data_IF_277170478104
#
_entry.id   IF_277170478104
#
_cell.length_a   1.000
_cell.length_b   1.000
_cell.length_c   1.000
_cell.angle_alpha   90.00
_cell.angle_beta   90.00
_cell.angle_gamma   90.00
#
_symmetry.space_group_name_H-M   'P 1'
#
loop_
_entity.id
_entity.type
_entity.pdbx_description
1 polymer ?
#
# COMPACT_ATOMS: atom_id res chain seq x y z
N UNK A 1 8.59 3.06 28.79
CA UNK A 1 7.15 3.29 29.72
C UNK A 1 6.10 3.16 28.22
N UNK A 2 4.62 3.27 28.81
CA UNK A 2 3.66 2.65 28.15
C UNK A 2 2.91 2.95 27.14
N UNK A 3 3.23 3.07 25.82
CA UNK A 3 2.77 3.79 24.65
C UNK A 3 3.91 4.39 23.49
N UNK A 4 5.19 3.90 23.92
CA UNK A 4 6.68 4.52 23.48
C UNK A 4 6.39 4.14 22.11
N UNK A 5 6.29 2.32 22.24
CA UNK A 5 6.24 1.71 20.87
C UNK A 5 4.81 1.75 19.99
N UNK A 6 3.75 2.48 20.29
CA UNK A 6 3.04 2.89 19.75
C UNK A 6 3.19 3.95 18.52
N UNK A 7 3.73 5.17 19.60
CA UNK A 7 4.64 6.19 19.03
C UNK A 7 5.59 6.17 18.04
N UNK A 8 6.43 5.19 18.08
CA UNK A 8 7.69 5.05 17.15
C UNK A 8 6.54 3.90 15.86
N UNK A 9 5.69 3.39 16.00
CA UNK A 9 4.56 3.02 14.58
C UNK A 9 4.01 4.18 13.84
N UNK A 10 3.51 5.67 14.68
CA UNK A 10 2.70 6.29 14.03
C UNK A 10 3.86 7.74 13.59
N UNK A 11 4.94 7.35 14.28
CA UNK A 11 5.87 8.27 13.14
C UNK A 11 6.57 7.33 12.28
N UNK A 12 6.68 6.25 11.82
CA UNK A 12 6.78 5.71 11.06
C UNK A 12 5.52 6.05 10.15
N UNK A 13 4.18 5.72 9.97
CA UNK A 13 3.04 6.24 9.40
C UNK A 13 3.28 7.33 8.77
N UNK A 14 3.87 8.42 9.49
CA UNK A 14 3.96 9.82 8.70
C UNK A 14 5.07 9.88 7.81
N UNK A 15 5.68 9.19 8.32
CA UNK A 15 6.97 9.11 7.20
C UNK A 15 6.79 8.23 5.80
N UNK A 16 5.83 7.26 6.24
CA UNK A 16 5.40 6.66 5.06
C UNK A 16 3.96 7.82 4.09
N UNK A 17 3.74 8.24 4.81
CA UNK A 17 2.81 9.12 3.79
C UNK A 17 3.83 10.60 3.08
N UNK A 18 5.15 10.81 3.17
CA UNK A 18 6.12 11.67 2.05
C UNK A 18 6.44 10.74 0.85
N UNK A 19 6.36 9.42 1.35
CA UNK A 19 7.26 8.57 0.27
C UNK A 19 6.26 8.41 -0.90
N UNK A 20 6.72 8.05 -1.63
CA UNK A 20 6.30 7.48 -3.38
C UNK A 20 5.94 6.40 -3.29
N UNK A 21 6.38 5.46 -3.02
CA UNK A 21 6.58 3.67 -2.40
C UNK A 21 6.68 3.54 -1.09
N UNK A 22 5.62 2.50 -0.96
CA UNK A 22 5.21 1.76 0.13
C UNK A 22 6.77 1.03 1.12
N UNK A 23 7.03 1.78 2.79
CA UNK A 23 8.28 0.70 3.29
C UNK A 23 7.67 -0.47 3.92
N UNK A 24 8.55 -1.37 3.66
CA UNK A 24 8.04 -2.43 4.70
C UNK A 24 7.28 -2.97 5.25
N UNK A 25 5.88 -3.50 5.62
CA UNK A 25 5.21 -3.80 6.50
C UNK A 25 6.09 -4.02 8.44
N UNK A 26 5.71 -3.16 9.24
CA UNK A 26 6.79 -3.35 10.18
C UNK A 26 6.08 -4.65 11.40
N UNK A 27 5.97 -5.66 10.87
CA UNK A 27 5.34 -6.98 11.51
C UNK A 27 5.41 -7.17 13.16
N UNK A 28 7.15 -6.80 13.71
CA UNK A 28 7.60 -7.17 14.79
C UNK A 28 7.31 -6.04 15.59
N UNK A 29 7.09 -4.42 15.27
CA UNK A 29 6.32 -3.72 16.05
C UNK A 29 4.95 -3.74 16.24
N UNK A 30 4.26 -3.87 15.07
CA UNK A 30 2.52 -4.07 15.58
C UNK A 30 2.71 -5.55 16.19
N UNK A 31 3.63 -6.67 15.74
CA UNK A 31 2.73 -7.61 17.21
C UNK A 31 3.76 -7.68 18.40
N UNK A 32 4.63 -6.36 18.65
CA UNK A 32 4.85 -5.99 20.41
C UNK A 32 3.83 -5.14 20.94
N UNK A 33 3.05 -4.21 20.14
CA UNK A 33 2.15 -3.09 20.37
C UNK A 33 0.87 -3.89 20.87
N UNK A 34 0.71 -5.22 19.93
CA UNK A 34 -0.21 -5.95 20.60
C UNK A 34 0.04 -6.89 21.25
N UNK A 35 0.60 -7.33 21.34
CA UNK A 35 1.27 -8.03 22.75
C UNK A 35 1.16 -7.44 23.82
N UNK A 36 1.94 -6.12 23.76
CA UNK A 36 1.02 -4.69 25.36
C UNK A 36 -0.36 -4.71 25.31
N UNK A 37 -0.78 -4.50 24.25
CA UNK A 37 -2.70 -4.63 24.80
C UNK A 37 -2.70 -5.63 25.06
N UNK A 38 -2.27 -7.20 25.05
CA UNK A 38 -3.10 -8.25 25.72
C UNK A 38 -2.55 -7.82 27.02
N UNK A 39 -1.37 -7.60 27.24
CA UNK A 39 -0.70 -8.24 28.71
C UNK A 39 -1.58 -7.25 29.38
N UNK A 40 -1.63 -5.70 28.99
CA UNK A 40 -2.54 -4.51 29.59
C UNK A 40 -3.95 -4.96 30.09
N UNK A 41 -4.64 -5.64 29.43
CA UNK A 41 -6.20 -6.47 29.49
C UNK A 41 -5.79 -7.27 30.23
N UNK A 42 -4.56 -8.24 30.30
CA UNK A 42 -4.52 -8.99 31.24
C UNK A 42 -4.55 -8.88 33.14
N UNK A 43 -3.70 -7.72 32.89
CA UNK A 43 -3.53 -6.77 34.09
C UNK A 43 -4.68 -6.15 34.63
N UNK A 44 -6.00 -5.71 33.81
CA UNK A 44 -7.16 -5.26 34.33
C UNK A 44 -7.60 -6.34 35.02
N UNK A 45 -7.80 -7.49 33.81
CA UNK A 45 -8.47 -8.81 34.43
C UNK A 45 -8.14 -9.47 35.89
N UNK A 46 -6.61 -9.18 36.22
CA UNK A 46 -6.27 -9.53 37.51
C UNK A 46 -6.51 -8.38 38.81
N UNK A 47 -6.70 -6.80 38.45
CA UNK A 47 -7.40 -6.25 39.24
C UNK A 47 -8.84 -6.17 39.86
N UNK A 48 -9.62 -6.97 38.56
CA UNK A 48 -11.11 -7.10 38.88
C UNK A 48 -11.47 -8.61 39.58
N UNK A 49 -10.61 -9.50 39.19
CA UNK A 49 -10.63 -10.64 39.91
C UNK A 49 -11.40 -11.19 41.35
N UNK A 50 -10.39 -10.09 42.11
CA UNK A 50 -11.26 -10.08 43.83
C UNK A 50 -12.60 -9.60 43.55
N UNK A 51 -12.83 -8.76 42.73
CA UNK A 51 -14.19 -7.63 43.02
C UNK A 51 -15.61 -8.46 42.20
N UNK A 52 -15.60 -9.94 41.89
CA UNK A 52 -16.30 -10.70 41.42
C UNK A 52 -17.45 -10.33 40.80
N UNK A 53 -17.12 -9.14 39.82
CA UNK A 53 -17.98 -8.39 38.95
C UNK A 53 -19.16 -6.89 40.04
N UNK A 54 -18.53 -6.91 41.28
CA UNK A 54 -19.06 -5.90 41.84
C UNK A 54 -18.20 -4.96 42.10
N UNK A 55 -17.61 -3.73 41.17
CA UNK A 55 -16.09 -2.81 41.56
C UNK A 55 -16.81 -1.58 42.41
N UNK A 56 -16.51 -0.95 43.15
CA UNK A 56 -16.97 0.39 43.66
C UNK A 56 -16.12 1.03 43.13
N UNK A 57 -16.30 2.12 42.71
CA UNK A 57 -14.97 3.47 42.50
C UNK A 57 -14.51 3.80 43.95
N UNK A 58 -15.78 4.20 44.31
CA UNK A 58 -15.75 5.40 45.53
C UNK A 58 -14.81 4.56 47.11
N UNK A 59 -15.06 3.71 46.85
CA UNK A 59 -14.52 2.19 47.97
C UNK A 59 -13.42 2.17 47.96
N UNK A 60 -12.71 1.99 46.75
CA UNK A 60 -11.26 1.80 46.29
C UNK A 60 -10.70 2.69 45.28
N UNK A 61 -10.21 4.12 45.15
CA UNK A 61 -9.85 5.15 44.24
C UNK A 61 -8.30 4.47 43.70
N UNK A 62 -7.64 3.99 44.48
CA UNK A 62 -6.63 3.55 43.80
C UNK A 62 -6.28 2.41 43.06
N UNK A 63 -6.90 1.64 43.23
CA UNK A 63 -7.56 0.60 41.57
C UNK A 63 -8.39 0.97 40.67
N UNK A 64 -9.09 2.37 41.31
CA UNK A 64 -10.22 2.85 39.85
C UNK A 64 -8.77 4.03 39.47
N UNK A 65 -7.96 4.40 39.55
CA UNK A 65 -7.10 4.94 38.98
C UNK A 65 -6.24 4.48 38.35
N UNK A 66 -5.77 3.43 38.39
CA UNK A 66 -5.01 2.03 37.77
C UNK A 66 -6.12 1.61 37.16
N UNK A 67 -7.06 1.14 36.86
CA UNK A 67 -7.97 0.30 35.87
C UNK A 67 -8.16 2.08 34.77
N UNK A 68 -8.26 2.80 35.12
CA UNK A 68 -8.08 3.86 34.00
C UNK A 68 -7.40 3.93 33.53
N UNK A 69 -5.96 3.88 34.06
CA UNK A 69 -4.81 4.57 33.40
C UNK A 69 -4.57 3.16 32.28
N UNK A 70 -4.77 1.79 32.47
CA UNK A 70 -4.72 1.15 32.00
C UNK A 70 -5.83 0.63 30.54
N UNK A 71 -7.17 0.97 30.54
CA UNK A 71 -7.98 1.40 29.90
C UNK A 71 -7.13 2.30 28.95
N UNK A 72 -6.87 3.80 29.08
CA UNK A 72 -6.47 4.77 28.72
C UNK A 72 -5.49 4.56 27.70
N UNK A 73 -4.38 3.74 28.02
CA UNK A 73 -3.35 2.85 27.48
C UNK A 73 -3.65 1.91 26.86
N UNK A 74 -4.52 0.93 27.32
CA UNK A 74 -4.93 0.26 25.39
C UNK A 74 -5.40 1.08 24.60
N UNK A 75 -6.67 2.01 24.87
CA UNK A 75 -7.41 2.65 23.62
C UNK A 75 -6.14 3.05 23.11
N UNK A 76 -4.70 3.98 23.67
CA UNK A 76 -3.99 4.41 22.71
C UNK A 76 -3.37 3.75 22.02
N UNK A 77 -3.12 2.48 22.64
CA UNK A 77 -2.17 1.43 21.52
C UNK A 77 -3.29 1.58 19.88
N UNK A 78 -4.36 0.97 20.85
CA UNK A 78 -5.57 0.50 19.58
C UNK A 78 -5.31 1.44 18.52
N UNK A 79 -5.53 2.59 18.81
CA UNK A 79 -5.72 3.89 18.07
C UNK A 79 -4.14 4.31 17.31
N UNK A 80 -3.08 4.01 17.86
CA UNK A 80 -1.76 4.24 17.05
C UNK A 80 -1.79 2.76 16.51
N UNK A 81 -2.45 1.73 16.30
CA UNK A 81 -2.24 0.53 15.56
C UNK A 81 -3.08 0.81 14.34
N UNK A 82 -4.32 1.08 14.41
CA UNK A 82 -5.30 1.73 13.65
C UNK A 82 -5.07 2.94 12.58
N UNK A 83 -4.36 4.01 12.97
CA UNK A 83 -4.25 4.89 12.46
C UNK A 83 -2.50 4.56 11.25
N UNK A 84 -1.96 3.55 12.04
CA UNK A 84 -0.99 2.74 10.41
C UNK A 84 -1.34 2.10 10.33
N UNK A 85 -1.91 1.23 9.93
CA UNK A 85 -2.49 0.58 8.99
C UNK A 85 -3.78 1.42 8.47
N UNK A 86 -4.22 2.26 8.71
CA UNK A 86 -5.31 3.06 7.44
C UNK A 86 -4.33 4.00 6.52
N UNK A 87 -2.90 4.30 7.26
CA UNK A 87 -2.02 5.09 6.43
C UNK A 87 -1.76 4.52 5.04
N UNK A 88 -1.25 2.96 5.62
CA UNK A 88 -1.01 2.06 4.47
C UNK A 88 -2.29 1.48 3.67
N UNK A 89 -3.55 1.30 4.07
CA UNK A 89 -4.56 1.21 2.57
C UNK A 89 -4.94 2.39 2.23
N UNK A 90 -4.74 3.55 2.33
CA UNK A 90 -4.77 4.62 1.81
C UNK A 90 -4.01 4.73 0.71
N UNK A 91 -2.72 4.45 0.95
CA UNK A 91 -1.63 3.93 0.31
C UNK A 91 -1.68 3.16 -1.27
N UNK A 92 -2.17 2.16 -0.81
CA UNK A 92 -2.31 0.86 -1.40
C UNK A 92 -3.53 1.14 -2.05
N UNK A 93 -4.81 1.73 -1.96
CA UNK A 93 -5.91 1.92 -2.58
C UNK A 93 -5.64 3.02 -3.74
N UNK A 94 -4.98 4.20 -3.00
CA UNK A 94 -3.96 5.18 -4.27
C UNK A 94 -3.49 4.33 -5.22
N UNK A 95 -1.93 3.33 -4.75
CA UNK A 95 -1.78 2.39 -6.22
C UNK A 95 -2.66 1.49 -6.69
N UNK A 96 -4.11 1.37 -6.38
CA UNK A 96 -5.20 0.47 -7.48
C UNK A 96 -5.76 1.36 -8.12
N UNK A 97 -5.75 2.43 -7.72
CA UNK A 97 -6.44 3.46 -8.84
C UNK A 97 -5.20 4.26 -9.75
N UNK A 98 -4.09 4.00 -9.30
CA UNK A 98 -3.08 4.37 -10.38
C UNK A 98 -3.01 3.28 -11.55
N UNK A 99 -3.46 2.49 -11.25
CA UNK A 99 -2.81 0.88 -12.08
C UNK A 99 -1.95 0.23 -12.08
N UNK A 100 -1.06 0.79 -11.10
CA UNK A 100 0.04 0.65 -10.20
C UNK A 100 0.11 -1.31 -10.52
N UNK A 101 0.45 -2.21 -10.99
CA UNK A 101 0.99 -3.54 -10.59
C UNK A 101 2.01 -3.67 -9.18
N UNK A 102 1.41 -3.53 -8.46
CA UNK A 102 2.42 -3.64 -6.96
C UNK A 102 3.34 -4.90 -7.06
N UNK A 103 3.47 -5.46 -8.26
CA UNK A 103 4.07 -6.56 -8.47
C UNK A 103 5.19 -6.05 -9.36
N UNK A 104 5.24 -4.94 -10.28
CA UNK A 104 6.04 -4.47 -11.04
C UNK A 104 6.85 -3.79 -10.15
N UNK A 105 6.42 -3.07 -9.21
CA UNK A 105 6.94 -2.58 -8.16
C UNK A 105 8.17 -3.40 -7.59
N UNK A 106 8.31 -4.50 -7.80
CA UNK A 106 8.93 -4.84 -6.98
C UNK A 106 10.53 -5.55 -7.83
N UNK A 107 10.69 -5.02 -9.21
CA UNK A 107 11.41 -5.20 -10.14
C UNK A 107 12.30 -4.03 -10.55
N UNK A 108 12.55 -2.79 -9.68
CA UNK A 108 13.33 -1.90 -10.45
C UNK A 108 14.73 -1.68 -10.31
N UNK A 109 15.40 -2.48 -9.72
CA UNK A 109 16.87 -3.24 -10.01
C UNK A 109 17.28 -4.63 -10.31
N UNK A 110 16.43 -5.17 -11.29
CA UNK A 110 17.44 -6.46 -11.85
C UNK A 110 17.80 -6.26 -13.14
N UNK A 111 17.61 -5.31 -13.99
CA UNK A 111 17.81 -5.28 -15.31
C UNK A 111 18.76 -3.90 -15.76
N UNK A 112 20.17 -4.68 -14.99
CA UNK A 112 21.34 -3.80 -15.74
C UNK A 112 22.39 -5.34 -15.84
N UNK A 113 22.29 -5.81 -17.09
CA UNK A 113 23.02 -6.91 -17.89
C UNK A 113 22.77 -8.31 -16.67
N UNK A 114 22.73 -9.17 -17.94
CA UNK A 114 22.94 -10.92 -18.13
C UNK A 114 21.90 -11.93 -18.79
N UNK A 115 21.85 -10.94 -20.02
CA UNK A 115 21.29 -12.29 -20.61
C UNK A 115 22.23 -13.39 -21.01
N UNK A 116 22.10 -14.32 -20.15
CA UNK A 116 22.77 -15.74 -20.61
C UNK A 116 22.90 -16.75 -19.47
N UNK A 117 22.06 -17.93 -19.17
CA UNK A 117 22.77 -19.13 -18.46
C UNK A 117 22.43 -19.42 -17.43
N UNK A 118 21.65 -20.60 -17.27
CA UNK A 118 21.70 -21.58 -16.33
C UNK A 118 20.65 -21.63 -14.94
N UNK A 119 20.41 -22.92 -14.77
CA UNK A 119 19.39 -23.36 -13.88
C UNK A 119 20.36 -23.46 -12.53
N UNK A 120 19.97 -23.13 -11.59
CA UNK A 120 19.79 -23.84 -10.33
C UNK A 120 19.44 -22.62 -8.82
N UNK A 121 18.73 -22.57 -8.61
CA UNK A 121 18.54 -22.11 -7.11
C UNK A 121 19.88 -20.94 -6.29
N UNK A 122 19.36 -19.82 -5.69
CA UNK A 122 19.92 -19.09 -4.41
C UNK A 122 19.13 -17.89 -3.88
N UNK A 123 18.89 -18.13 -3.05
CA UNK A 123 17.64 -17.38 -2.28
C UNK A 123 18.43 -15.78 -2.56
N UNK A 124 17.28 -15.30 -3.55
CA UNK A 124 17.58 -13.64 -3.18
C UNK A 124 15.93 -13.42 -2.72
N UNK A 125 15.92 -12.89 -1.27
CA UNK A 125 14.90 -12.38 -0.55
C UNK A 125 14.22 -11.31 -1.35
N UNK A 126 12.92 -11.39 -1.97
CA UNK A 126 11.68 -10.99 -2.69
C UNK A 126 11.05 -10.79 -0.64
N UNK A 127 11.61 -9.20 -0.31
CA UNK A 127 11.00 -9.31 0.63
C UNK A 127 10.08 -8.22 0.26
N UNK A 128 9.05 -9.12 -0.07
CA UNK A 128 7.31 -8.29 -0.39
C UNK A 128 7.17 -7.02 0.88
N UNK A 129 7.23 -5.99 0.33
CA UNK A 129 7.21 -5.14 1.33
C UNK A 129 5.75 -5.01 1.84
N UNK A 130 5.33 -5.51 1.51
CA UNK A 130 3.69 -5.74 2.37
C UNK A 130 3.50 -7.34 3.11
N UNK A 131 2.50 -6.97 3.89
CA UNK A 131 2.35 -8.21 4.63
C UNK A 131 1.02 -9.32 3.92
N UNK A 132 1.47 -10.39 4.13
CA UNK A 132 -0.02 -11.25 3.41
C UNK A 132 -1.29 -10.97 3.48
N UNK A 133 -1.93 -10.02 4.95
CA UNK A 133 -3.04 -9.47 4.84
C UNK A 133 -3.24 -8.34 4.18
N UNK A 134 -2.20 -7.67 3.34
CA UNK A 134 -1.76 -6.68 2.78
C UNK A 134 -2.53 -7.14 1.33
N UNK A 135 -2.05 -8.45 0.88
CA UNK A 135 -1.50 -8.69 -0.67
C UNK A 135 -3.18 -9.10 -0.29
N UNK A 136 -3.71 -9.94 0.15
CA UNK A 136 -5.07 -9.86 0.25
C UNK A 136 -6.30 -8.98 0.47
N UNK A 137 -6.01 -8.12 0.93
CA UNK A 137 -6.82 -6.62 0.52
C UNK A 137 -6.61 -6.35 -0.64
N UNK A 138 -5.41 -6.01 -1.11
CA UNK A 138 -4.93 -5.00 -2.36
C UNK A 138 -6.05 -5.92 -3.38
N UNK A 139 -6.02 -7.38 -3.64
CA UNK A 139 -6.38 -8.23 -4.54
C UNK A 139 -7.77 -8.12 -4.34
N UNK A 140 -8.70 -8.14 -2.84
CA UNK A 140 -10.13 -8.15 -3.07
C UNK A 140 -10.59 -6.54 -3.59
N UNK A 141 -9.49 -5.33 -2.87
CA UNK A 141 -9.90 -4.03 -3.68
C UNK A 141 -10.20 -3.74 -4.82
N UNK A 142 -8.91 -4.75 -5.83
CA UNK A 142 -8.40 -4.78 -7.24
C UNK A 142 -9.54 -5.49 -8.07
N UNK A 143 -10.08 -6.77 -7.29
CA UNK A 143 -11.14 -7.26 -7.92
C UNK A 143 -12.91 -6.50 -7.30
N UNK A 144 -12.83 -5.59 -6.75
CA UNK A 144 -13.92 -4.89 -6.56
C UNK A 144 -13.55 -3.74 -7.16
N UNK A 145 -13.13 -3.12 -7.25
CA UNK A 145 -12.68 -1.83 -8.44
C UNK A 145 -13.02 -2.02 -9.96
N UNK A 146 -12.40 -3.57 -10.44
CA UNK A 146 -12.48 -4.19 -11.31
C UNK A 146 -14.32 -4.52 -11.81
N UNK A 147 -15.00 -5.26 -10.77
CA UNK A 147 -16.37 -5.21 -11.00
C UNK A 147 -17.30 -3.86 -11.13
N UNK A 148 -16.74 -2.66 -10.09
CA UNK A 148 -17.09 -1.44 -10.72
C UNK A 148 -16.64 -1.12 -11.61
N UNK A 149 -15.58 -0.97 -12.11
CA UNK A 149 -15.42 -1.05 -13.71
C UNK A 149 -16.38 -1.34 -14.78
N UNK A 150 -17.00 -2.44 -14.86
CA UNK A 150 -17.44 -3.53 -15.54
C UNK A 150 -18.83 -2.59 -15.80
N UNK A 151 -19.26 -2.12 -14.66
CA UNK A 151 -20.44 -1.68 -15.32
C UNK A 151 -20.38 -0.53 -15.83
N UNK A 152 -19.59 0.00 -16.25
CA UNK A 152 -19.52 1.63 -17.40
C UNK A 152 -18.15 0.74 -18.26
N UNK A 153 -18.63 0.49 -19.27
CA UNK A 153 -17.73 0.05 -20.51
C UNK A 153 -17.13 1.34 -21.51
N UNK A 154 -17.70 2.41 -21.36
CA UNK A 154 -17.58 3.46 -22.15
C UNK A 154 -16.48 4.48 -21.22
N UNK A 155 -16.60 4.21 -19.94
CA UNK A 155 -15.32 5.37 -18.96
C UNK A 155 -14.83 4.70 -18.40
N UNK A 156 -13.36 5.27 -18.56
CA UNK A 156 -12.17 4.27 -17.80
C UNK A 156 -12.22 5.74 -16.29
N UNK A 157 -12.33 4.66 -15.44
CA UNK A 157 -11.96 5.48 -14.20
C UNK A 157 -10.94 5.69 -13.28
N UNK A 158 -9.86 4.65 -14.42
CA UNK A 158 -8.88 4.87 -13.58
C UNK A 158 -7.84 5.90 -14.94
N UNK A 159 -8.46 6.71 -15.84
CA UNK A 159 -7.69 7.36 -16.57
C UNK A 159 -6.89 8.30 -16.31
N UNK A 160 -6.35 9.59 -16.53
CA UNK A 160 -5.58 10.42 -16.23
C UNK A 160 -6.84 11.41 -15.77
N UNK A 161 -6.27 12.10 -14.54
CA UNK A 161 -7.47 12.99 -14.55
C UNK A 161 -6.84 14.45 -14.73
N UNK A 162 -6.01 14.75 -16.14
CA UNK A 162 -5.57 15.49 -16.68
C UNK A 162 -6.11 15.73 -17.62
N UNK A 163 -7.02 16.91 -18.03
CA UNK A 163 -7.27 17.23 -19.59
C UNK A 163 -6.76 17.19 -20.48
N UNK A 164 -7.07 16.67 -21.70
CA UNK A 164 -6.33 16.17 -22.36
C UNK A 164 -6.16 17.59 -23.34
N UNK A 165 -4.98 17.98 -24.02
CA UNK A 165 -5.25 19.48 -24.93
C UNK A 165 -5.00 19.23 -26.23
N UNK A 166 -4.31 18.06 -26.53
CA UNK A 166 -4.61 17.65 -28.10
C UNK A 166 -4.74 16.11 -28.40
N UNK A 167 -5.55 16.17 -29.46
CA UNK A 167 -6.13 14.64 -29.98
C UNK A 167 -4.61 13.25 -29.84
N UNK A 168 -3.75 14.06 -30.63
CA UNK A 168 -2.53 13.39 -31.28
C UNK A 168 -1.08 13.62 -30.03
N UNK A 169 -0.76 12.91 -30.06
CA UNK A 169 0.68 13.67 -29.11
C UNK A 169 2.00 12.98 -29.33
N UNK A 170 3.29 13.53 -29.76
CA UNK A 170 4.17 12.68 -30.29
C UNK A 170 5.08 12.39 -28.83
N UNK A 171 5.11 10.74 -29.02
CA UNK A 171 5.67 10.35 -28.18
C UNK A 171 7.15 9.18 -28.22
N UNK A 172 8.09 9.45 -27.38
CA UNK A 172 9.34 8.65 -27.56
C UNK A 172 9.52 7.33 -26.54
N UNK A 173 9.61 6.58 -27.25
CA UNK A 173 9.81 5.42 -26.40
C UNK A 173 11.14 5.34 -25.49
N UNK A 174 10.85 4.62 -24.49
CA UNK A 174 11.77 4.63 -23.61
C UNK A 174 12.30 3.03 -23.24
N UNK A 175 11.47 1.87 -23.79
CA UNK A 175 11.76 0.39 -23.36
C UNK A 175 10.71 0.05 -24.15
N UNK A 176 11.84 -0.78 -24.94
CA UNK A 176 11.09 -2.24 -26.12
C UNK A 176 9.81 -2.59 -25.78
N UNK A 177 8.53 -2.28 -25.96
CA UNK A 177 7.21 -2.78 -25.82
C UNK A 177 6.42 -3.99 -26.87
N UNK A 178 7.65 -3.97 -27.97
CA UNK A 178 6.77 -5.01 -28.87
C UNK A 178 5.63 -4.17 -30.01
N UNK A 179 4.69 -4.94 -30.52
CA UNK A 179 3.81 -4.58 -31.19
C UNK A 179 2.44 -4.26 -30.43
N UNK A 180 1.68 -3.18 -30.42
CA UNK A 180 0.75 -2.88 -29.85
C UNK A 180 -0.27 -2.73 -30.49
N UNK A 181 -1.81 -2.97 -30.57
CA UNK A 181 -2.74 -3.01 -31.25
C UNK A 181 -3.65 -1.64 -30.77
N UNK A 182 -3.55 -0.82 -31.74
CA UNK A 182 -4.39 0.66 -31.92
C UNK A 182 -5.51 0.28 -32.72
N UNK A 183 -6.86 1.13 -32.61
CA UNK A 183 -8.21 1.06 -33.27
C UNK A 183 -7.53 1.25 -34.78
N UNK A 184 -6.37 2.32 -35.12
CA UNK A 184 -6.37 2.27 -36.61
C UNK A 184 -5.18 1.20 -37.00
N UNK A 185 -4.66 0.19 -36.47
CA UNK A 185 -3.61 -0.47 -36.77
C UNK A 185 -2.47 -0.73 -35.80
N UNK A 186 -1.60 -2.12 -36.28
CA UNK A 186 -0.59 -2.30 -35.21
C UNK A 186 0.95 -0.78 -34.81
N UNK A 187 1.47 -1.22 -33.77
CA UNK A 187 2.05 0.00 -33.78
C UNK A 187 3.36 -0.47 -33.60
N UNK A 188 4.52 -0.47 -33.89
CA UNK A 188 5.58 -1.40 -33.55
C UNK A 188 6.77 -0.21 -32.45
N UNK A 189 6.59 -0.54 -30.73
CA UNK A 189 7.24 0.18 -29.99
C UNK A 189 8.37 -0.57 -29.82
N UNK A 190 9.58 0.59 -30.67
CA UNK A 190 11.07 0.20 -30.41
C UNK A 190 11.81 1.62 -29.44
N UNK A 191 12.90 0.75 -28.99
CA UNK A 191 13.22 1.37 -27.75
C UNK A 191 14.41 2.54 -28.40
N UNK A 192 14.20 4.19 -28.02
CA UNK A 192 14.11 5.32 -28.49
C UNK A 192 13.57 5.78 -29.68
N UNK A 193 12.43 5.24 -30.44
CA UNK A 193 11.82 5.79 -31.94
C UNK A 193 10.81 6.65 -30.86
N UNK A 194 10.39 7.32 -32.03
CA UNK A 194 9.79 8.38 -31.87
C UNK A 194 7.98 8.11 -32.66
N UNK A 195 7.05 8.33 -32.39
CA UNK A 195 6.06 7.93 -32.54
C UNK A 195 4.89 9.56 -32.42
N UNK A 196 3.99 9.46 -33.70
CA UNK A 196 3.09 10.54 -33.39
C UNK A 196 1.85 9.32 -33.46
N UNK A 197 0.93 9.21 -32.38
CA UNK A 197 0.33 8.52 -31.75
C UNK A 197 -1.00 9.05 -31.22
N UNK A 198 -2.62 8.59 -31.12
CA UNK A 198 -3.19 9.21 -30.59
C UNK A 198 -3.39 8.99 -29.29
N UNK A 199 -3.44 10.05 -28.27
CA UNK A 199 -3.01 10.05 -26.79
C UNK A 199 -4.21 8.54 -26.05
N UNK A 200 -5.50 8.62 -26.35
CA UNK A 200 -6.19 7.56 -25.51
C UNK A 200 -4.89 6.26 -25.75
N UNK A 201 -5.05 6.01 -26.78
CA UNK A 201 -4.29 4.68 -26.96
C UNK A 201 -3.08 4.30 -26.04
N UNK A 202 -2.22 5.32 -25.70
CA UNK A 202 -1.05 5.49 -25.18
C UNK A 202 -0.91 6.04 -23.79
N UNK A 203 -2.02 6.31 -23.19
CA UNK A 203 -2.18 6.81 -21.73
C UNK A 203 -1.75 6.02 -20.97
N UNK A 204 -2.21 4.25 -21.46
CA UNK A 204 -2.12 3.38 -20.08
C UNK A 204 -0.20 3.40 -20.33
N UNK A 205 0.52 3.53 -21.47
CA UNK A 205 1.73 3.05 -21.68
C UNK A 205 2.54 3.90 -20.82
N UNK A 206 2.76 5.35 -21.10
CA UNK A 206 2.88 6.28 -20.71
C UNK A 206 2.93 6.45 -19.14
N UNK A 207 1.61 6.36 -18.40
CA UNK A 207 1.43 6.00 -16.76
C UNK A 207 2.39 4.82 -16.34
N UNK A 208 2.65 3.61 -17.48
CA UNK A 208 3.55 2.42 -16.70
C UNK A 208 4.77 2.80 -17.13
N UNK A 209 5.24 4.49 -17.91
CA UNK A 209 6.70 4.56 -18.03
C UNK A 209 7.41 3.70 -18.70
N UNK A 210 6.58 3.28 -20.48
CA UNK A 210 7.09 2.68 -21.16
C UNK A 210 7.58 3.93 -22.40
N UNK A 211 6.57 4.83 -22.25
CA UNK A 211 6.52 6.09 -23.26
C UNK A 211 6.48 7.11 -22.41
N UNK A 212 7.55 8.28 -22.98
CA UNK A 212 7.60 10.07 -22.60
C UNK A 212 7.12 10.56 -23.74
N UNK A 213 5.77 11.67 -23.19
CA UNK A 213 5.25 12.62 -23.89
C UNK A 213 6.74 13.70 -24.14
N UNK A 214 7.24 14.10 -25.99
CA UNK A 214 7.54 14.92 -26.30
C UNK A 214 6.47 16.33 -25.85
N UNK A 215 7.16 17.77 -25.63
CA UNK A 215 6.04 18.86 -25.93
C UNK A 215 5.60 19.33 -27.05
#
# INVERSE_FOLDING_TARGET
MYGELGNKLVQHAKRTQSLVHLPPYQTELVRTVAREVRDLDRDVARLLEPFGGSFNPSADPATACALLVDHICTRRNKRCLLAYHRVRTEKLEELCWKGADVLEQEQPNADEGAAAHGVVSSQAGTHSSLSPEEEEYFRQYSDMLAAYKGQWTDIDLTGSLEPPRDLFIDVRVLKDAGEIQTEYGVINLTKNSQLYVRQGDVERLIAQGFLERLS
#
